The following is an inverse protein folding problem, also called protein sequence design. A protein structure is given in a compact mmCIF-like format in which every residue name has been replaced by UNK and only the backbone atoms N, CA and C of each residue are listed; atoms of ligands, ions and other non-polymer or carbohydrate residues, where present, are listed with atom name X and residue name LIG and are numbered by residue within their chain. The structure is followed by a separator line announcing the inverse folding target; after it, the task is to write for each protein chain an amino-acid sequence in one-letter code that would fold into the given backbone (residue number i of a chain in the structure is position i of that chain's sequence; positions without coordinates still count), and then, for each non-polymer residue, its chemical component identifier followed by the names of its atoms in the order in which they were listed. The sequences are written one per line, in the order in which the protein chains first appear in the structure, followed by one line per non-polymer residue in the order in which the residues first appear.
data_IF_798369562356
#
_entry.id   IF_798369562356
#
_cell.length_a   1.000
_cell.length_b   1.000
_cell.length_c   1.000
_cell.angle_alpha   90.00
_cell.angle_beta   90.00
_cell.angle_gamma   90.00
#
_symmetry.space_group_name_H-M   'P 1'
#
loop_
_entity.id
_entity.type
_entity.pdbx_description
1 polymer ?
#
# COMPACT_ATOMS: atom_id res chain seq x y z
N UNK A 1 10.24 -23.35 -30.31
CA UNK A 1 8.99 -21.94 -30.13
C UNK A 1 10.30 -21.42 -28.42
N UNK A 2 10.53 -20.02 -29.73
CA UNK A 2 11.53 -19.12 -28.84
C UNK A 2 10.57 -19.23 -27.66
N UNK A 3 11.37 -19.12 -26.54
CA UNK A 3 11.29 -18.88 -25.14
C UNK A 3 11.65 -17.53 -25.44
N UNK A 4 10.84 -16.69 -25.14
CA UNK A 4 10.85 -15.31 -24.83
C UNK A 4 11.36 -15.17 -23.19
N UNK A 5 12.58 -14.29 -23.48
CA UNK A 5 13.42 -14.32 -22.17
C UNK A 5 13.21 -12.98 -21.84
N UNK A 6 12.89 -12.82 -20.43
CA UNK A 6 12.25 -12.12 -19.74
C UNK A 6 13.24 -10.55 -19.90
N UNK A 7 14.21 -10.59 -20.45
CA UNK A 7 15.04 -9.36 -20.74
C UNK A 7 14.55 -8.48 -21.82
N UNK A 8 14.22 -9.22 -23.00
CA UNK A 8 13.34 -8.61 -23.86
C UNK A 8 12.33 -7.79 -24.01
N UNK A 9 11.68 -7.86 -22.48
CA UNK A 9 10.48 -7.27 -22.26
C UNK A 9 10.76 -5.62 -21.70
N UNK A 10 12.40 -5.62 -21.50
CA UNK A 10 12.99 -4.53 -21.45
C UNK A 10 12.95 -2.99 -22.54
N UNK A 11 12.25 -3.44 -23.50
CA UNK A 11 12.91 -2.58 -24.94
C UNK A 11 12.00 -1.26 -25.07
N UNK A 12 10.50 -1.47 -24.17
CA UNK A 12 9.74 0.14 -23.77
C UNK A 12 9.99 0.51 -22.36
N UNK A 13 10.15 1.69 -22.03
CA UNK A 13 10.30 2.21 -21.09
C UNK A 13 8.61 2.00 -20.77
N UNK A 14 8.39 1.37 -19.50
CA UNK A 14 6.85 1.86 -19.12
C UNK A 14 6.54 2.88 -18.74
N UNK A 15 4.92 3.34 -19.33
CA UNK A 15 4.73 4.86 -18.74
C UNK A 15 4.47 5.00 -17.14
N UNK A 16 4.38 5.93 -16.43
CA UNK A 16 3.69 6.25 -15.54
C UNK A 16 2.73 5.36 -14.80
N UNK A 17 2.16 5.16 -15.63
CA UNK A 17 0.38 5.34 -15.33
C UNK A 17 0.51 3.32 -15.21
N UNK A 18 1.42 2.63 -16.09
CA UNK A 18 1.84 0.97 -16.30
C UNK A 18 2.43 0.62 -14.84
N UNK A 19 3.48 1.68 -14.78
CA UNK A 19 4.82 1.31 -13.40
C UNK A 19 4.15 1.47 -12.21
N UNK A 20 2.45 2.60 -12.18
CA UNK A 20 1.87 2.66 -10.96
C UNK A 20 0.71 1.13 -10.62
N UNK A 21 0.55 0.71 -11.95
CA UNK A 21 -0.31 -0.32 -11.76
C UNK A 21 0.46 -1.60 -11.02
N UNK A 22 1.28 -1.89 -12.25
CA UNK A 22 2.32 -3.22 -11.73
C UNK A 22 2.75 -2.95 -10.85
N UNK A 23 3.04 -1.82 -10.26
CA UNK A 23 3.95 -2.07 -8.82
C UNK A 23 2.87 -2.03 -7.46
N UNK A 24 1.63 -0.91 -8.11
CA UNK A 24 0.38 -0.74 -6.63
C UNK A 24 -0.24 -1.87 -6.80
N UNK A 25 -0.69 -2.57 -7.36
CA UNK A 25 -1.62 -4.35 -7.80
C UNK A 25 -0.95 -4.59 -6.12
N UNK A 26 0.07 -5.50 -6.62
CA UNK A 26 0.65 -6.55 -5.68
C UNK A 26 1.50 -5.91 -4.33
N UNK A 27 1.05 -4.27 -4.28
CA UNK A 27 1.52 -4.03 -2.71
C UNK A 27 0.27 -3.96 -2.16
N UNK A 28 -1.14 -3.48 -2.64
CA UNK A 28 -2.68 -3.60 -2.03
C UNK A 28 -2.39 -5.38 -1.72
N UNK A 29 -2.62 -6.24 -2.88
CA UNK A 29 -2.61 -7.49 -2.62
C UNK A 29 -1.71 -7.51 -1.11
N UNK A 30 -0.78 -7.44 -0.88
CA UNK A 30 0.10 -7.45 0.22
C UNK A 30 -0.66 -7.24 1.43
N UNK A 31 -1.19 -5.85 1.50
CA UNK A 31 -1.73 -4.90 2.64
C UNK A 31 -3.06 -5.92 2.90
N UNK A 32 -3.80 -6.14 1.77
CA UNK A 32 -5.19 -6.55 2.28
C UNK A 32 -5.19 -8.46 2.71
N UNK A 33 -3.53 -9.22 2.32
CA UNK A 33 -3.39 -10.23 2.85
C UNK A 33 -2.94 -10.45 4.81
N UNK A 34 -1.99 -9.13 4.89
CA UNK A 34 -1.64 -8.61 6.32
C UNK A 34 -2.92 -8.31 7.06
N UNK A 35 -3.87 -7.72 6.70
CA UNK A 35 -5.15 -7.50 7.31
C UNK A 35 -5.95 -8.76 7.65
N UNK A 36 -5.68 -9.73 6.91
CA UNK A 36 -6.52 -10.88 6.42
C UNK A 36 -6.17 -11.69 7.75
N UNK A 37 -4.20 -11.98 7.88
CA UNK A 37 -3.76 -12.76 8.83
C UNK A 37 -3.76 -12.45 10.40
N UNK A 38 -4.06 -10.56 10.52
CA UNK A 38 -4.06 -10.16 11.98
C UNK A 38 -5.48 -10.77 11.70
N UNK A 39 -6.32 -10.40 11.28
CA UNK A 39 -7.96 -10.97 11.51
C UNK A 39 -7.70 -12.08 12.07
N UNK A 40 -7.36 -13.17 12.21
CA UNK A 40 -6.95 -14.80 12.72
C UNK A 40 -6.51 -14.52 14.09
N UNK A 41 -5.95 -13.09 14.54
CA UNK A 41 -5.85 -12.92 15.84
C UNK A 41 -6.92 -12.88 16.72
N UNK A 42 -7.99 -12.52 15.83
CA UNK A 42 -9.49 -12.63 16.74
C UNK A 42 -10.23 -13.38 17.41
N UNK A 43 -9.16 -14.47 17.21
CA UNK A 43 -10.06 -16.08 17.62
C UNK A 43 -9.78 -16.29 19.09
N UNK A 44 -10.82 -15.71 20.19
CA UNK A 44 -10.60 -16.07 21.43
C UNK A 44 -10.19 -17.35 21.92
N UNK A 45 -10.61 -18.61 21.58
CA UNK A 45 -10.13 -20.00 21.70
C UNK A 45 -8.34 -19.60 22.04
N UNK A 46 -7.51 -18.79 20.62
CA UNK A 46 -6.18 -18.56 20.64
C UNK A 46 -5.66 -17.41 21.58
N UNK A 47 -6.06 -16.27 21.71
CA UNK A 47 -5.54 -15.42 21.92
C UNK A 47 -6.69 -14.65 22.96
N UNK A 48 -6.05 -13.51 24.12
CA UNK A 48 -6.94 -12.92 24.57
C UNK A 48 -6.49 -11.10 24.28
N UNK A 49 -7.40 -10.52 24.29
CA UNK A 49 -7.46 -9.07 23.91
C UNK A 49 -7.99 -7.99 24.97
N UNK A 50 -8.39 -6.90 25.15
CA UNK A 50 -9.55 -6.12 26.13
C UNK A 50 -9.87 -5.17 25.21
N UNK A 51 -11.36 -4.62 25.24
CA UNK A 51 -11.31 -4.49 24.23
C UNK A 51 -10.41 -2.60 23.98
N UNK A 52 -9.75 -2.14 24.91
CA UNK A 52 -9.10 -0.92 24.81
C UNK A 52 -7.44 -1.56 23.73
N UNK A 53 -7.32 -2.39 23.74
CA UNK A 53 -5.86 -2.87 22.86
C UNK A 53 -6.81 -3.00 21.47
N UNK A 54 -7.94 -2.99 21.67
CA UNK A 54 -8.53 -3.26 19.72
C UNK A 54 -8.77 -2.20 19.73
N UNK A 55 -9.07 -1.28 20.30
CA UNK A 55 -9.47 0.18 19.91
C UNK A 55 -8.13 0.91 19.63
N UNK A 56 -6.90 0.95 20.44
CA UNK A 56 -5.67 1.33 20.35
C UNK A 56 -5.65 0.33 18.34
N UNK A 57 -5.88 -0.40 18.84
CA UNK A 57 -5.17 -1.07 16.98
C UNK A 57 -6.00 -0.80 15.75
N UNK A 58 -7.48 -0.06 16.22
CA UNK A 58 -7.90 0.26 14.91
C UNK A 58 -7.60 1.70 14.64
N UNK A 59 -7.34 2.34 15.86
CA UNK A 59 -6.53 3.80 15.78
C UNK A 59 -5.61 4.01 15.11
N UNK A 60 -4.77 2.87 15.15
CA UNK A 60 -3.49 2.83 14.22
C UNK A 60 -3.21 2.66 12.75
N UNK A 61 -4.04 1.58 12.77
CA UNK A 61 -4.33 1.08 11.28
C UNK A 61 -5.35 2.39 10.67
N UNK A 62 -6.66 2.85 11.25
CA UNK A 62 -7.20 4.15 10.36
C UNK A 62 -5.80 5.07 10.40
N UNK A 63 -5.59 5.60 11.03
CA UNK A 63 -4.67 7.03 10.87
C UNK A 63 -3.40 6.30 9.50
N UNK A 64 -2.80 5.30 9.81
CA UNK A 64 -1.85 4.68 8.65
C UNK A 64 -2.61 5.03 7.51
N UNK A 65 -3.85 4.28 7.13
CA UNK A 65 -4.57 4.30 6.20
C UNK A 65 -4.95 5.57 5.89
N UNK A 66 -5.78 6.37 6.20
CA UNK A 66 -5.65 7.53 6.10
C UNK A 66 -4.42 8.57 6.05
N UNK A 67 -3.77 8.43 6.33
CA UNK A 67 -1.99 9.50 6.08
C UNK A 67 -1.41 8.47 4.23
N UNK A 68 -1.78 7.23 4.29
CA UNK A 68 -1.22 6.69 2.92
C UNK A 68 -2.10 7.13 1.34
N UNK A 69 -3.62 7.35 2.35
CA UNK A 69 -4.59 7.74 1.37
C UNK A 69 -4.00 9.28 0.67
N UNK A 70 -4.40 10.58 1.70
CA UNK A 70 -3.80 11.58 1.94
C UNK A 70 -2.32 11.69 0.26
N UNK A 71 -1.99 10.91 0.78
CA UNK A 71 -0.34 11.21 -0.38
C UNK A 71 -0.49 11.31 -1.67
N UNK A 72 -1.53 10.58 -2.05
CA UNK A 72 -2.35 10.38 -3.54
C UNK A 72 -3.12 11.68 -3.66
N UNK A 73 -3.75 12.06 -2.67
CA UNK A 73 -4.37 13.98 -3.05
C UNK A 73 -3.92 14.81 -2.65
N UNK A 74 -2.49 15.14 -2.13
CA UNK A 74 -1.35 15.92 -1.92
C UNK A 74 -0.90 15.84 -3.74
N UNK A 75 -1.72 16.83 -4.65
CA UNK A 75 -1.27 17.35 -5.84
C UNK A 75 0.24 18.26 -5.19
N UNK A 76 1.09 17.95 -6.14
CA UNK A 76 2.40 18.71 -5.77
C UNK A 76 1.78 20.26 -5.38
N UNK A 77 2.19 21.02 -4.22
CA UNK A 77 2.36 22.39 -4.14
C UNK A 77 3.44 22.34 -5.12
N UNK A 78 3.60 23.48 -5.99
CA UNK A 78 4.40 23.92 -7.04
C UNK A 78 5.13 24.55 -6.43
N UNK A 79 6.98 24.12 -5.75
CA UNK A 79 7.43 25.34 -5.35
C UNK A 79 7.22 26.48 -6.56
N UNK A 80 6.72 27.24 -5.32
CA UNK A 80 6.83 28.66 -5.21
C UNK A 80 8.11 29.23 -5.67
N UNK A 81 8.77 29.41 -7.03
CA UNK A 81 10.25 29.89 -6.85
C UNK A 81 9.77 31.23 -6.54
N UNK A 82 10.30 31.40 -5.18
CA UNK A 82 10.71 33.00 -4.93
C UNK A 82 11.44 33.64 -5.67
N UNK A 83 11.32 34.68 -6.19
CA UNK A 83 11.72 35.61 -6.90
C UNK A 83 12.40 36.98 -5.89
N UNK A 84 13.21 37.40 -5.78
CA UNK A 84 13.21 38.94 -5.02
C UNK A 84 12.58 40.16 -5.86
#
# INVERSE_FOLDING_TARGET
MAKITKSEIRAAKESKTELFIRLGIPRIEKVLKSLRILGNCSNRNNYEYTPEQIDKMSIKLLDSLDKTIQKFHQTKKEQESFEF
#
